data_IF_585998833471
#
_entry.id   IF_585998833471
#
_cell.length_a   1.000
_cell.length_b   1.000
_cell.length_c   1.000
_cell.angle_alpha   90.00
_cell.angle_beta   90.00
_cell.angle_gamma   90.00
#
_symmetry.space_group_name_H-M   'P 1'
#
loop_
_entity.id
_entity.type
_entity.pdbx_description
1 polymer ?
#
# COMPACT_ATOMS: atom_id res chain seq x y z
N UNK A 1 -0.64 -87.44 -36.67
CA UNK A 1 -0.66 -88.84 -35.89
C UNK A 1 -1.03 -88.31 -34.35
N UNK A 2 -2.32 -88.80 -34.54
CA UNK A 2 -3.25 -88.21 -33.46
C UNK A 2 -2.49 -89.14 -31.74
N UNK A 3 -2.91 -88.72 -30.63
CA UNK A 3 -3.14 -89.55 -29.76
C UNK A 3 -3.20 -88.28 -28.08
N UNK A 4 -4.59 -87.75 -27.94
CA UNK A 4 -5.15 -87.87 -27.08
C UNK A 4 -4.68 -88.05 -25.32
N UNK A 5 -5.17 -87.29 -24.37
CA UNK A 5 -5.46 -87.60 -23.35
C UNK A 5 -5.09 -88.28 -22.18
N UNK A 6 -4.80 -87.69 -21.09
CA UNK A 6 -5.66 -88.35 -19.85
C UNK A 6 -5.51 -87.47 -18.04
N UNK A 7 -6.54 -87.27 -17.80
CA UNK A 7 -6.57 -86.38 -16.63
C UNK A 7 -6.82 -87.44 -15.41
N UNK A 8 -6.56 -86.70 -14.08
CA UNK A 8 -6.53 -87.46 -12.68
C UNK A 8 -5.31 -87.28 -11.97
N UNK A 9 -4.90 -86.78 -11.01
CA UNK A 9 -5.45 -86.13 -10.11
C UNK A 9 -4.57 -85.90 -8.49
N UNK A 10 -4.61 -85.32 -7.74
CA UNK A 10 -5.52 -84.82 -6.72
C UNK A 10 -4.35 -83.97 -5.83
N UNK A 11 -4.60 -83.27 -5.19
CA UNK A 11 -4.41 -83.13 -3.78
C UNK A 11 -3.02 -83.07 -2.74
N UNK A 12 -2.96 -82.01 -2.56
CA UNK A 12 -2.58 -81.56 -0.71
C UNK A 12 -0.57 -81.38 -1.02
N UNK A 13 -0.43 -79.72 -0.63
CA UNK A 13 0.69 -79.24 -0.38
C UNK A 13 0.25 -77.95 0.17
N UNK A 14 -0.62 -77.56 1.09
CA UNK A 14 -0.43 -76.65 2.03
C UNK A 14 0.71 -76.13 2.78
N UNK A 15 1.04 -74.82 2.62
CA UNK A 15 2.20 -74.09 3.68
C UNK A 15 3.29 -73.43 3.31
N UNK A 16 2.61 -72.28 3.88
CA UNK A 16 3.70 -71.11 3.51
C UNK A 16 4.59 -70.68 2.30
N UNK A 17 3.96 -69.01 1.78
CA UNK A 17 4.79 -68.35 1.45
C UNK A 17 4.44 -66.84 1.45
N UNK A 18 3.49 -66.49 2.32
CA UNK A 18 3.18 -64.89 2.44
C UNK A 18 3.98 -64.34 3.19
N UNK A 19 4.67 -63.44 2.56
CA UNK A 19 5.37 -62.13 3.38
C UNK A 19 6.81 -61.83 2.96
N UNK A 20 6.58 -61.04 1.88
CA UNK A 20 7.49 -59.82 1.31
C UNK A 20 7.16 -59.45 -0.07
N UNK A 21 6.29 -58.74 0.19
CA UNK A 21 5.28 -57.38 -0.54
C UNK A 21 5.07 -56.31 -0.30
N UNK A 22 5.06 -56.38 0.80
CA UNK A 22 4.61 -54.99 1.69
C UNK A 22 6.11 -53.85 2.36
N UNK A 23 7.29 -53.39 1.52
CA UNK A 23 7.42 -53.00 1.85
C UNK A 23 8.59 -52.17 1.22
N UNK A 24 7.72 -51.61 0.01
CA UNK A 24 7.95 -51.06 -1.78
C UNK A 24 7.64 -49.95 -1.60
N UNK A 25 6.16 -49.91 -0.61
CA UNK A 25 5.32 -48.47 -0.91
C UNK A 25 5.21 -47.47 0.10
N UNK A 26 6.58 -47.13 0.64
CA UNK A 26 7.16 -45.85 1.42
C UNK A 26 8.38 -44.79 0.94
N UNK A 27 8.48 -45.32 -0.32
CA UNK A 27 9.76 -44.20 -0.78
C UNK A 27 9.36 -43.71 -2.28
N UNK A 28 8.26 -43.35 -2.20
CA UNK A 28 7.93 -42.07 -3.07
C UNK A 28 7.72 -41.04 -2.07
N UNK A 29 8.63 -40.38 -1.23
CA UNK A 29 8.49 -38.95 -1.16
C UNK A 29 8.06 -38.26 -2.37
N UNK A 30 6.51 -37.95 -2.58
CA UNK A 30 5.86 -36.80 -3.58
C UNK A 30 6.72 -35.80 -3.11
N UNK A 31 7.65 -34.83 -4.22
CA UNK A 31 8.11 -34.09 -3.97
C UNK A 31 6.44 -32.85 -3.99
N UNK A 32 5.92 -32.94 -3.13
CA UNK A 32 4.79 -32.33 -3.69
C UNK A 32 5.33 -30.60 -4.01
N UNK A 33 4.67 -30.55 -4.89
CA UNK A 33 4.56 -29.34 -6.05
C UNK A 33 4.41 -28.55 -5.05
N UNK A 34 5.55 -27.13 -4.81
CA UNK A 34 5.22 -26.28 -3.94
C UNK A 34 4.88 -25.74 -4.45
N UNK A 35 3.87 -24.70 -3.95
CA UNK A 35 2.47 -23.72 -4.40
C UNK A 35 3.60 -22.85 -4.92
N UNK A 36 2.81 -22.19 -6.13
CA UNK A 36 3.18 -20.75 -7.03
C UNK A 36 2.01 -19.89 -6.64
N UNK A 37 3.25 -18.76 -5.78
CA UNK A 37 2.38 -17.83 -5.69
C UNK A 37 3.49 -15.92 -6.50
N UNK A 38 1.99 -15.43 -6.81
CA UNK A 38 2.72 -14.08 -8.01
C UNK A 38 2.49 -12.86 -7.46
N UNK A 39 3.68 -11.85 -6.70
CA UNK A 39 3.02 -11.02 -6.34
C UNK A 39 3.66 -9.99 -7.09
N UNK A 40 3.10 -8.75 -7.23
CA UNK A 40 2.65 -7.63 -8.52
C UNK A 40 2.10 -6.58 -7.71
N UNK A 41 3.52 -5.62 -8.00
CA UNK A 41 3.44 -4.02 -7.39
C UNK A 41 2.61 -3.42 -8.21
N UNK A 42 2.52 -2.18 -7.46
CA UNK A 42 2.65 -0.93 -8.54
C UNK A 42 3.54 -0.58 -8.81
N UNK A 43 4.75 -0.87 -8.46
CA UNK A 43 6.27 -0.03 -8.86
C UNK A 43 7.46 -1.47 -8.50
N UNK A 44 7.96 -1.50 -9.66
CA UNK A 44 8.91 -2.56 -8.82
C UNK A 44 10.15 -2.29 -8.37
N UNK A 45 10.54 -0.85 -8.41
CA UNK A 45 12.05 -0.10 -7.57
C UNK A 45 11.24 0.56 -6.95
N UNK A 46 10.38 0.84 -6.61
CA UNK A 46 9.71 1.89 -5.69
C UNK A 46 10.28 1.21 -3.99
N UNK A 47 11.00 1.90 -3.15
CA UNK A 47 11.59 1.44 -1.76
C UNK A 47 10.51 0.54 -1.04
N UNK A 48 9.27 1.27 -0.77
CA UNK A 48 8.20 0.84 0.03
C UNK A 48 7.70 -0.63 -0.63
N UNK A 49 8.02 -0.76 -2.21
CA UNK A 49 7.48 -2.20 -2.49
C UNK A 49 8.66 -3.17 -2.46
N UNK A 50 10.14 -3.23 -2.29
CA UNK A 50 11.13 -3.16 -1.72
C UNK A 50 11.02 -4.28 -0.99
N UNK A 51 10.72 -3.27 0.59
CA UNK A 51 10.16 -4.14 1.18
C UNK A 51 9.70 -4.99 1.72
N UNK A 52 8.06 -4.32 0.68
CA UNK A 52 7.02 -5.59 0.55
C UNK A 52 7.63 -6.70 -0.17
N UNK A 53 8.23 -6.61 -1.04
CA UNK A 53 9.00 -7.98 -1.43
C UNK A 53 9.89 -8.90 -0.83
N UNK A 54 10.57 -7.87 0.36
CA UNK A 54 11.49 -8.75 1.75
C UNK A 54 10.52 -9.33 1.99
N UNK A 55 9.35 -8.54 2.67
CA UNK A 55 8.67 -9.60 3.40
C UNK A 55 8.03 -10.80 2.96
N UNK A 56 7.10 -10.88 1.86
CA UNK A 56 6.78 -11.81 1.13
C UNK A 56 7.89 -12.58 0.81
N UNK A 57 9.32 -12.54 0.50
CA UNK A 57 9.86 -13.53 0.56
C UNK A 57 10.55 -14.57 1.85
N UNK A 58 10.59 -13.54 2.61
CA UNK A 58 10.41 -14.04 3.88
C UNK A 58 9.28 -15.45 4.39
N UNK A 59 8.24 -14.63 4.36
CA UNK A 59 7.24 -15.62 4.18
C UNK A 59 7.03 -16.89 2.65
N UNK A 60 7.40 -16.32 1.99
CA UNK A 60 7.71 -17.95 1.40
C UNK A 60 8.47 -18.66 1.45
N UNK A 61 9.59 -18.14 1.91
CA UNK A 61 10.73 -19.54 2.11
C UNK A 61 10.65 -20.40 3.39
N UNK A 62 9.69 -19.12 4.51
CA UNK A 62 8.77 -20.09 5.67
C UNK A 62 7.74 -21.34 5.01
N UNK A 63 6.94 -20.51 4.45
CA UNK A 63 6.27 -21.51 4.23
C UNK A 63 6.72 -22.72 3.21
N UNK A 64 7.52 -22.64 2.03
CA UNK A 64 8.51 -23.64 1.72
C UNK A 64 7.31 -23.51 -0.12
N UNK A 65 7.44 -21.94 -0.53
CA UNK A 65 6.16 -21.70 -1.66
C UNK A 65 7.40 -21.08 -2.32
N UNK A 66 7.03 -21.17 -4.00
CA UNK A 66 7.80 -21.09 -4.79
C UNK A 66 7.00 -19.24 -5.14
N UNK A 67 7.53 -18.37 -4.80
CA UNK A 67 7.38 -16.80 -5.10
C UNK A 67 8.35 -16.29 -6.42
N UNK A 68 6.80 -15.94 -7.09
CA UNK A 68 7.41 -14.79 -8.27
C UNK A 68 7.01 -13.33 -7.85
N UNK A 69 8.07 -12.77 -7.76
CA UNK A 69 8.06 -11.00 -7.78
C UNK A 69 7.63 -10.25 -9.11
N UNK A 70 6.72 -9.50 -9.24
CA UNK A 70 6.48 -8.79 -10.62
C UNK A 70 5.90 -7.28 -10.04
N UNK A 71 6.06 -6.28 -11.25
CA UNK A 71 5.95 -4.74 -11.03
C UNK A 71 6.19 -4.09 -12.27
N UNK A 72 5.31 -3.24 -12.46
CA UNK A 72 5.50 -1.90 -13.48
C UNK A 72 6.85 -1.19 -13.35
N UNK A 73 7.84 -0.80 -14.28
CA UNK A 73 8.61 0.01 -13.68
C UNK A 73 8.91 1.26 -13.05
N UNK A 74 7.54 1.98 -13.28
CA UNK A 74 6.90 2.95 -12.28
C UNK A 74 5.41 2.78 -12.17
N UNK A 75 4.35 3.40 -11.19
CA UNK A 75 3.41 3.29 -11.05
C UNK A 75 2.42 4.01 -11.81
N UNK A 76 2.85 4.73 -13.01
CA UNK A 76 2.34 5.69 -13.86
C UNK A 76 2.16 4.19 -15.38
N UNK A 77 2.76 3.10 -15.32
CA UNK A 77 2.82 2.08 -16.37
C UNK A 77 1.98 1.33 -15.87
N UNK A 78 0.67 1.92 -15.77
CA UNK A 78 -1.05 1.07 -15.40
C UNK A 78 -1.18 0.35 -16.64
N UNK A 79 -0.29 0.27 -17.85
CA UNK A 79 -0.73 -1.01 -18.99
C UNK A 79 -0.01 -1.83 -18.84
N UNK A 80 1.06 -1.81 -17.95
CA UNK A 80 2.71 -2.55 -17.64
C UNK A 80 1.64 -3.58 -16.53
N UNK A 81 1.40 -2.86 -15.86
CA UNK A 81 0.72 -3.79 -14.47
C UNK A 81 -0.69 -5.24 -14.89
N UNK A 82 -1.10 -4.20 -15.97
CA UNK A 82 -2.65 -5.34 -16.60
C UNK A 82 -2.13 -6.01 -17.37
N UNK A 83 -0.71 -6.19 -18.36
CA UNK A 83 -0.14 -6.96 -19.09
C UNK A 83 0.43 -8.07 -17.94
N UNK A 84 0.95 -7.59 -17.00
CA UNK A 84 1.88 -8.78 -16.16
C UNK A 84 0.81 -9.54 -15.44
N UNK A 85 -0.29 -9.08 -14.55
CA UNK A 85 -1.10 -9.14 -14.44
C UNK A 85 -1.84 -10.29 -15.20
N UNK A 86 -2.26 -9.83 -16.38
CA UNK A 86 -2.52 -11.25 -17.23
C UNK A 86 -1.60 -12.57 -17.68
N UNK A 87 -0.68 -12.11 -17.91
CA UNK A 87 0.78 -13.20 -18.16
C UNK A 87 0.45 -13.75 -16.79
N UNK A 88 0.36 -13.63 -15.47
CA UNK A 88 0.22 -14.61 -13.92
C UNK A 88 -0.85 -15.29 -14.29
N UNK A 89 -2.42 -14.62 -14.35
CA UNK A 89 -3.22 -15.24 -14.57
C UNK A 89 -2.65 -16.52 -15.54
N UNK A 90 -2.20 -16.50 -16.35
CA UNK A 90 -1.94 -17.28 -17.56
C UNK A 90 -1.28 -18.57 -17.26
N UNK A 91 -0.11 -18.10 -16.50
CA UNK A 91 0.61 -18.96 -15.69
C UNK A 91 0.03 -20.05 -14.69
N UNK A 92 -1.29 -20.04 -14.67
CA UNK A 92 -2.06 -20.76 -13.47
C UNK A 92 -1.59 -20.70 -12.05
N UNK A 93 -0.73 -19.99 -11.30
CA UNK A 93 -0.46 -20.24 -10.14
C UNK A 93 -1.51 -20.40 -9.16
N UNK A 94 -0.76 -21.19 -8.29
CA UNK A 94 -2.16 -21.54 -7.28
C UNK A 94 -2.93 -20.27 -6.39
N UNK A 95 -2.08 -18.59 -6.47
CA UNK A 95 -2.49 -18.07 -5.92
C UNK A 95 -1.76 -16.44 -6.73
N UNK A 96 -2.20 -15.43 -6.20
CA UNK A 96 -2.02 -14.03 -6.79
C UNK A 96 -1.93 -13.03 -5.75
N UNK A 97 -0.84 -11.98 -5.16
CA UNK A 97 -1.19 -10.84 -4.40
C UNK A 97 -0.85 -9.64 -5.48
N UNK A 98 -2.01 -8.68 -5.22
CA UNK A 98 -1.72 -7.81 -5.84
C UNK A 98 -2.19 -6.27 -5.34
N UNK A 99 -1.17 -5.84 -5.27
CA UNK A 99 -1.37 -3.81 -5.03
C UNK A 99 -1.86 -2.88 -6.61
N UNK A 100 -3.27 -2.56 -7.00
CA UNK A 100 -3.56 -2.59 -8.14
C UNK A 100 -3.13 -0.56 -8.49
N UNK A 101 -2.52 -0.61 -9.06
CA UNK A 101 -2.39 0.90 -9.55
C UNK A 101 -3.92 1.76 -9.57
N UNK A 102 -4.40 0.94 -10.68
CA UNK A 102 -5.90 1.40 -11.08
C UNK A 102 -7.04 0.48 -11.00
N UNK A 103 -7.95 -0.01 -9.86
CA UNK A 103 -8.93 -1.09 -9.93
C UNK A 103 -9.64 -1.18 -11.32
N UNK A 104 -10.09 0.03 -11.62
CA UNK A 104 -10.87 -0.64 -13.11
C UNK A 104 -10.20 -0.84 -13.67
N UNK A 105 -8.72 -0.68 -13.94
CA UNK A 105 -7.85 -1.04 -14.93
C UNK A 105 -7.73 -2.78 -15.33
N UNK A 106 -7.88 -3.18 -13.40
CA UNK A 106 -7.35 -4.58 -13.56
C UNK A 106 -8.37 -5.96 -13.59
N UNK A 107 -10.08 -4.89 -13.84
CA UNK A 107 -11.26 -6.08 -13.51
C UNK A 107 -11.20 -7.00 -14.39
N UNK A 108 -10.85 -7.32 -15.95
CA UNK A 108 -11.22 -8.14 -16.61
C UNK A 108 -9.95 -9.61 -16.57
N UNK A 109 -8.92 -8.95 -16.23
CA UNK A 109 -8.19 -10.22 -15.40
C UNK A 109 -8.10 -10.75 -14.33
N UNK A 110 -9.04 -10.29 -13.35
CA UNK A 110 -9.63 -10.78 -12.53
C UNK A 110 -10.48 -11.60 -12.36
N UNK A 111 -11.79 -11.15 -13.36
CA UNK A 111 -12.89 -12.24 -14.02
C UNK A 111 -12.08 -13.53 -14.38
N UNK A 112 -11.00 -13.42 -15.68
CA UNK A 112 -10.50 -14.73 -15.50
C UNK A 112 -9.60 -15.28 -14.60
N UNK A 113 -8.71 -14.68 -13.17
CA UNK A 113 -8.39 -15.21 -12.44
C UNK A 113 -9.59 -16.18 -11.94
N UNK A 114 -10.65 -15.51 -11.49
CA UNK A 114 -12.31 -16.02 -10.79
C UNK A 114 -12.58 -17.05 -11.50
N UNK A 115 -12.49 -17.30 -12.88
CA UNK A 115 -12.97 -18.30 -13.78
C UNK A 115 -12.13 -19.30 -13.53
N UNK A 116 -10.93 -19.36 -13.39
CA UNK A 116 -9.51 -19.82 -13.40
C UNK A 116 -9.44 -20.57 -11.67
N UNK A 117 -10.21 -20.24 -10.22
CA UNK A 117 -10.49 -20.35 -9.36
C UNK A 117 -9.19 -20.28 -9.08
N UNK A 118 -8.20 -18.95 -9.67
CA UNK A 118 -6.81 -18.15 -8.92
C UNK A 118 -7.56 -16.99 -7.56
N UNK A 119 -7.11 -17.73 -6.61
CA UNK A 119 -7.75 -16.80 -5.78
C UNK A 119 -6.72 -15.76 -5.75
N UNK A 120 -6.91 -14.08 -5.39
CA UNK A 120 -6.61 -13.25 -5.36
C UNK A 120 -6.10 -12.26 -3.85
N UNK A 121 -5.20 -12.08 -3.30
CA UNK A 121 -4.73 -11.40 -2.29
C UNK A 121 -4.36 -9.99 -2.40
N UNK A 122 -5.18 -9.00 -1.84
CA UNK A 122 -5.13 -7.80 -1.94
C UNK A 122 -3.67 -7.33 -1.77
N UNK A 123 -2.65 -6.09 -1.50
CA UNK A 123 -2.08 -5.67 -0.78
C UNK A 123 -2.01 -4.33 -0.56
N UNK A 124 -1.32 -3.81 0.34
CA UNK A 124 -1.30 -2.18 -0.11
C UNK A 124 -2.66 -1.31 -0.74
N UNK A 125 -2.13 -0.97 -1.39
CA UNK A 125 -3.94 -0.62 -1.97
C UNK A 125 -5.22 -1.08 -2.46
N UNK A 126 -4.93 -3.12 -2.59
CA UNK A 126 -5.93 -3.69 -2.46
C UNK A 126 -6.50 -3.21 -4.29
N UNK A 127 -7.86 -3.66 -4.21
CA UNK A 127 -8.64 -3.75 -5.49
C UNK A 127 -9.71 -3.55 -4.98
N UNK A 128 -9.95 -1.97 -4.54
CA UNK A 128 -11.50 -1.96 -4.00
C UNK A 128 -12.38 -1.53 -4.72
N UNK A 129 -13.71 -2.40 -4.54
CA UNK A 129 -14.66 -2.65 -5.77
C UNK A 129 -14.87 -3.62 -6.40
N UNK A 130 -13.64 -4.48 -6.04
CA UNK A 130 -13.72 -5.81 -7.14
C UNK A 130 -14.78 -5.73 -7.02
N UNK A 131 -15.36 -6.36 -8.11
CA UNK A 131 -16.82 -7.16 -8.51
C UNK A 131 -16.75 -8.40 -9.34
N UNK A 132 -15.49 -9.24 -9.48
CA UNK A 132 -15.21 -9.98 -10.08
C UNK A 132 -15.00 -11.30 -8.84
N UNK A 133 -15.16 -10.88 -8.09
CA UNK A 133 -15.32 -11.68 -6.22
C UNK A 133 -13.84 -12.85 -6.51
N UNK A 134 -12.36 -12.65 -6.94
CA UNK A 134 -10.95 -12.93 -7.09
C UNK A 134 -10.45 -12.35 -6.19
N UNK A 135 -10.77 -11.45 -5.42
CA UNK A 135 -9.84 -10.49 -4.22
C UNK A 135 -10.95 -11.30 -2.95
N UNK A 136 -10.19 -12.39 -2.02
CA UNK A 136 -10.93 -12.83 -1.07
C UNK A 136 -10.53 -12.07 0.35
N UNK A 137 -9.46 -11.36 0.39
CA UNK A 137 -8.67 -10.42 1.36
C UNK A 137 -7.84 -9.77 0.97
N UNK A 138 -7.40 -8.59 1.88
CA UNK A 138 -6.12 -7.79 1.64
C UNK A 138 -5.61 -7.39 2.67
N UNK A 139 -4.13 -8.17 2.69
CA UNK A 139 -3.25 -6.92 3.57
C UNK A 139 -3.05 -5.82 3.38
N UNK A 140 -3.48 -4.49 4.40
CA UNK A 140 -2.91 -3.39 4.01
C UNK A 140 -3.17 -2.91 5.28
N UNK A 141 -3.13 -1.33 5.49
CA UNK A 141 -2.63 -0.55 6.39
C UNK A 141 -4.16 0.25 6.20
N UNK A 142 -4.78 0.33 7.61
CA UNK A 142 -5.94 1.35 7.43
C UNK A 142 -5.90 2.97 7.25
N UNK A 143 -5.79 3.17 5.94
CA UNK A 143 -5.40 4.20 5.70
C UNK A 143 -6.31 5.42 6.14
N UNK A 144 -7.72 4.97 6.50
CA UNK A 144 -8.51 6.69 6.94
C UNK A 144 -7.79 6.52 8.00
N UNK A 145 -7.47 5.93 9.23
CA UNK A 145 -7.11 5.96 10.50
C UNK A 145 -6.00 6.95 10.53
N UNK A 146 -4.85 6.25 9.63
CA UNK A 146 -3.43 6.73 9.09
C UNK A 146 -3.88 7.96 8.48
N UNK A 147 -4.39 8.28 7.61
CA UNK A 147 -4.49 9.56 7.16
C UNK A 147 -4.73 10.24 8.60
N UNK A 148 -5.86 10.35 9.06
CA UNK A 148 -6.34 10.90 10.42
C UNK A 148 -5.47 11.38 11.75
N UNK A 149 -4.69 10.47 11.66
CA UNK A 149 -3.10 10.36 12.55
C UNK A 149 -2.66 11.31 12.15
N UNK A 150 -2.26 11.74 10.81
CA UNK A 150 -1.40 12.94 10.48
C UNK A 150 -1.97 14.14 10.73
N UNK A 151 -3.51 14.28 10.56
CA UNK A 151 -4.24 15.40 10.66
C UNK A 151 -4.14 15.75 12.13
N UNK A 152 -4.03 14.81 13.08
CA UNK A 152 -4.80 15.17 14.48
C UNK A 152 -3.20 15.57 15.09
N UNK A 153 -1.73 14.95 14.88
CA UNK A 153 -0.59 15.08 15.17
C UNK A 153 0.09 16.90 14.07
N UNK A 154 -0.82 17.39 12.77
CA UNK A 154 -0.63 18.51 12.50
C UNK A 154 -1.35 19.35 13.35
N UNK A 155 -2.49 19.35 13.71
CA UNK A 155 -3.37 20.00 14.36
C UNK A 155 -2.67 20.16 15.76
N UNK A 156 -2.58 18.98 16.46
CA UNK A 156 -2.14 19.31 17.88
C UNK A 156 -0.52 20.68 17.56
N UNK A 157 0.15 20.81 16.83
CA UNK A 157 1.25 22.05 16.57
C UNK A 157 0.79 23.21 17.13
N UNK A 158 0.84 24.02 18.15
CA UNK A 158 0.57 25.09 18.15
C UNK A 158 1.19 26.30 17.10
N UNK A 159 2.11 26.33 16.68
CA UNK A 159 1.92 26.77 15.28
C UNK A 159 1.38 26.96 14.25
N UNK A 160 0.57 25.42 13.94
CA UNK A 160 -0.26 25.49 13.21
C UNK A 160 -1.30 26.21 13.53
N UNK A 161 -1.69 26.10 14.49
CA UNK A 161 -3.08 26.19 15.21
C UNK A 161 -2.62 27.97 15.58
N UNK A 162 -1.68 28.60 15.41
CA UNK A 162 -1.96 30.08 15.70
C UNK A 162 -1.66 30.45 14.20
N UNK A 163 -1.07 29.85 12.90
CA UNK A 163 -1.05 29.95 12.11
C UNK A 163 -2.89 30.31 11.18
N UNK A 164 -3.33 28.43 11.29
CA UNK A 164 -4.36 28.90 10.92
C UNK A 164 -5.62 29.88 11.51
N UNK A 165 -5.57 29.95 12.39
CA UNK A 165 -6.44 30.73 13.42
C UNK A 165 -6.32 31.92 13.03
N UNK A 166 -4.92 32.91 12.97
CA UNK A 166 -4.57 34.11 12.27
C UNK A 166 -5.89 34.30 10.41
N UNK A 167 -5.95 32.93 10.11
CA UNK A 167 -6.76 33.02 8.61
C UNK A 167 -8.02 34.09 8.86
N UNK A 168 -8.81 35.16 7.32
CA UNK A 168 -9.69 35.54 7.28
C UNK A 168 -10.31 35.42 6.54
N UNK A 169 -11.42 35.94 6.22
CA UNK A 169 -12.08 35.77 4.68
C UNK A 169 -11.33 36.48 3.75
N UNK A 170 -10.69 37.07 4.06
CA UNK A 170 -9.89 38.36 3.04
C UNK A 170 -8.56 37.54 3.21
N UNK A 171 -8.26 36.58 3.55
CA UNK A 171 -6.72 35.78 3.64
C UNK A 171 -6.95 34.84 4.26
N UNK A 172 -7.90 33.58 3.95
CA UNK A 172 -7.86 32.42 4.64
C UNK A 172 -6.34 31.78 4.58
N UNK A 173 -6.33 31.00 5.89
CA UNK A 173 -5.10 30.08 5.97
C UNK A 173 -5.10 29.11 5.13
N UNK A 174 -4.07 28.78 4.16
CA UNK A 174 -4.18 27.24 3.29
C UNK A 174 -3.24 26.11 3.79
N UNK A 175 -4.24 25.10 3.69
CA UNK A 175 -3.51 23.45 3.76
C UNK A 175 -3.60 23.30 2.76
N UNK A 176 -2.26 22.98 1.57
CA UNK A 176 -1.97 22.14 0.67
C UNK A 176 -2.22 20.47 0.73
N UNK A 177 -2.42 19.58 0.09
CA UNK A 177 -2.56 18.47 -0.03
C UNK A 177 -1.77 17.51 -0.99
N UNK A 178 -0.80 17.04 -1.39
CA UNK A 178 -0.90 16.70 -2.50
C UNK A 178 -0.89 15.28 -2.83
N UNK A 179 -2.09 14.40 -3.03
CA UNK A 179 -2.11 13.44 -3.34
C UNK A 179 -1.72 13.25 -4.56
N UNK A 180 -0.99 12.06 -4.67
CA UNK A 180 -0.39 11.17 -5.93
C UNK A 180 -1.25 11.08 -6.99
N UNK A 181 -2.43 10.59 -6.70
CA UNK A 181 -3.47 10.31 -7.99
C UNK A 181 -4.96 10.11 -6.91
N UNK A 182 -5.80 10.02 -7.73
CA UNK A 182 -7.39 10.31 -7.04
C UNK A 182 -7.90 8.65 -7.53
N UNK A 183 -7.36 7.90 -7.67
CA UNK A 183 -7.20 6.55 -8.56
C UNK A 183 -7.00 5.30 -7.26
N UNK A 184 -6.03 5.36 -6.65
CA UNK A 184 -4.98 4.02 -6.08
C UNK A 184 -5.99 4.67 -4.44
N UNK A 185 -6.52 2.88 -3.98
CA UNK A 185 -7.40 2.60 -2.90
C UNK A 185 -6.74 3.27 -1.61
N UNK A 186 -5.61 3.47 -1.67
CA UNK A 186 -4.79 3.61 -0.58
C UNK A 186 -4.83 5.63 -0.13
N UNK A 187 -4.42 5.22 -1.61
CA UNK A 187 -4.00 7.35 -1.62
C UNK A 187 -5.84 7.90 -1.54
N UNK A 188 -6.77 7.23 -1.67
CA UNK A 188 -8.02 7.41 -1.93
C UNK A 188 -8.37 7.94 -0.30
N UNK A 189 -8.09 6.71 0.38
CA UNK A 189 -8.96 6.83 2.10
C UNK A 189 -7.80 7.66 2.85
N UNK A 190 -6.79 7.47 2.35
CA UNK A 190 -5.43 8.26 3.49
C UNK A 190 -6.26 9.79 3.29
N UNK A 191 -6.30 10.51 1.82
CA UNK A 191 -6.64 11.91 1.71
C UNK A 191 -7.93 12.10 2.51
N UNK A 192 -9.43 11.18 2.47
CA UNK A 192 -10.12 11.05 3.24
C UNK A 192 -10.16 11.00 4.65
N UNK A 193 -9.22 10.37 5.28
CA UNK A 193 -8.85 10.01 6.42
C UNK A 193 -8.56 11.60 7.06
N UNK A 194 -7.18 11.98 6.14
CA UNK A 194 -6.44 13.38 6.76
C UNK A 194 -7.76 14.53 6.98
N UNK A 195 -8.48 14.37 5.17
CA UNK A 195 -9.98 15.85 5.26
C UNK A 195 -10.55 15.54 5.95
N UNK A 196 -11.10 14.55 6.71
CA UNK A 196 -11.95 14.63 7.71
C UNK A 196 -11.69 14.90 8.98
N UNK A 197 -10.53 14.12 9.85
CA UNK A 197 -9.96 14.53 10.79
C UNK A 197 -9.51 16.03 11.10
N UNK A 198 -8.60 16.34 9.59
CA UNK A 198 -8.45 17.74 9.87
C UNK A 198 -9.97 18.97 9.92
N UNK A 199 -10.55 18.90 9.31
CA UNK A 199 -11.94 19.45 9.26
C UNK A 199 -12.66 19.91 10.56
N UNK A 200 -12.25 18.75 11.25
CA UNK A 200 -13.32 18.36 12.40
C UNK A 200 -11.84 19.22 13.61
N UNK A 201 -10.91 18.44 13.21
CA UNK A 201 -9.92 19.64 14.14
C UNK A 201 -9.88 21.18 14.09
N UNK A 202 -10.09 21.59 13.07
CA UNK A 202 -9.89 22.77 12.55
C UNK A 202 -11.24 23.70 13.08
N UNK A 203 -12.17 23.18 12.75
CA UNK A 203 -13.71 23.64 13.57
C UNK A 203 -13.76 23.64 15.29
N UNK A 204 -12.49 23.12 15.96
CA UNK A 204 -12.39 23.24 17.06
C UNK A 204 -11.87 24.34 17.34
N UNK A 205 -11.23 25.20 16.45
CA UNK A 205 -10.62 26.51 16.99
C UNK A 205 -11.70 27.77 16.75
N UNK A 206 -11.70 28.63 17.66
CA UNK A 206 -12.54 29.66 18.07
C UNK A 206 -12.68 30.23 16.21
N UNK A 207 -13.44 30.75 16.01
CA UNK A 207 -14.28 31.45 14.78
C UNK A 207 -13.82 30.73 13.26
N UNK A 208 -13.58 29.51 13.56
CA UNK A 208 -13.02 28.41 12.52
C UNK A 208 -14.75 27.42 12.32
N UNK A 209 -15.62 27.59 13.13
CA UNK A 209 -16.40 26.29 13.03
C UNK A 209 -17.41 26.90 11.62
N UNK A 210 -17.74 25.79 10.55
CA UNK A 210 -18.39 26.22 9.92
C UNK A 210 -17.41 27.03 8.72
N UNK A 211 -16.03 27.50 9.17
CA UNK A 211 -15.64 28.19 7.88
C UNK A 211 -13.99 27.59 7.63
N UNK A 212 -14.03 26.57 7.22
CA UNK A 212 -13.08 25.63 6.44
C UNK A 212 -13.48 24.96 5.54
N UNK A 213 -13.26 25.32 4.36
CA UNK A 213 -13.21 25.23 3.05
C UNK A 213 -12.58 23.89 2.75
N UNK A 214 -13.27 22.73 1.92
CA UNK A 214 -11.63 22.09 1.44
C UNK A 214 -12.44 22.05 -0.27
N UNK A 215 -11.19 22.22 -1.22
CA UNK A 215 -11.50 22.70 -2.70
C UNK A 215 -10.25 21.53 -3.18
N UNK A 216 -10.29 22.04 -4.85
CA UNK A 216 -9.22 21.46 -5.38
C UNK A 216 -9.71 20.26 -6.33
N UNK A 217 -9.38 18.91 -6.09
CA UNK A 217 -9.92 17.54 -7.20
C UNK A 217 -11.41 17.59 -6.20
N UNK A 218 -12.26 17.26 -7.29
CA UNK A 218 -13.74 17.49 -6.96
C UNK A 218 -14.16 16.19 -6.18
N UNK A 219 -13.70 14.93 -5.92
CA UNK A 219 -14.06 14.00 -4.75
C UNK A 219 -13.95 14.39 -3.92
N UNK A 220 -13.00 15.22 -3.05
CA UNK A 220 -12.33 15.54 -2.11
C UNK A 220 -13.17 17.51 -1.61
N UNK A 221 -13.90 17.99 -2.53
CA UNK A 221 -14.85 18.63 -2.28
C UNK A 221 -15.59 19.15 -0.92
N UNK A 222 -15.53 19.95 -0.21
CA UNK A 222 -16.57 20.16 0.84
C UNK A 222 -17.07 21.51 1.32
N UNK A 223 -17.74 22.56 0.33
CA UNK A 223 -17.90 23.55 0.65
C UNK A 223 -18.23 24.31 2.40
N UNK A 224 -17.20 25.42 2.71
CA UNK A 224 -18.32 25.89 3.81
C UNK A 224 -19.41 26.20 4.53
N UNK A 225 -19.47 26.39 5.52
CA UNK A 225 -21.17 26.68 5.78
C UNK A 225 -21.35 28.16 5.56
N UNK A 226 -19.93 29.14 5.90
CA UNK A 226 -19.93 30.45 6.11
C UNK A 226 -18.39 30.75 5.37
N UNK A 227 -18.24 32.03 4.76
CA UNK A 227 -16.89 32.64 4.68
C UNK A 227 -16.34 31.95 4.76
N UNK A 228 -15.09 31.48 3.81
CA UNK A 228 -14.08 30.50 4.66
C UNK A 228 -13.04 31.52 5.04
N UNK A 229 -12.29 30.97 6.24
CA UNK A 229 -11.14 31.59 6.82
C UNK A 229 -9.93 30.45 6.83
N UNK A 230 -10.15 29.81 6.57
CA UNK A 230 -9.65 28.35 6.15
C UNK A 230 -10.13 27.36 4.95
N UNK A 231 -8.64 26.77 4.40
CA UNK A 231 -8.94 26.13 3.07
C UNK A 231 -8.39 25.09 3.28
N UNK A 232 -8.56 23.93 2.82
CA UNK A 232 -7.83 22.73 2.62
C UNK A 232 -7.77 22.77 1.22
N UNK A 233 -7.07 22.67 0.33
CA UNK A 233 -6.72 22.74 -1.42
C UNK A 233 -6.13 20.59 -1.55
N UNK A 234 -6.61 20.21 -2.33
CA UNK A 234 -6.03 18.78 -2.45
C UNK A 234 -5.79 19.17 -4.30
N UNK A 235 -4.73 18.60 -4.40
CA UNK A 235 -4.20 18.83 -5.30
C UNK A 235 -3.55 18.02 -5.85
N UNK A 236 -3.86 17.02 -7.09
CA UNK A 236 -3.21 16.06 -8.00
C UNK A 236 -2.68 16.18 -9.21
N UNK A 237 -1.35 15.27 -9.31
CA UNK A 237 -1.00 15.84 -10.64
C UNK A 237 -1.69 15.20 -11.51
N UNK A 238 -1.00 15.61 -12.87
CA UNK A 238 -2.16 14.99 -14.45
C UNK A 238 -1.25 13.41 -14.27
N UNK A 239 -0.28 13.08 -13.95
CA UNK A 239 0.30 11.80 -14.06
C UNK A 239 0.97 11.28 -13.14
N UNK A 240 0.97 10.42 -12.00
CA UNK A 240 2.07 9.80 -11.20
C UNK A 240 3.53 9.93 -11.87
N UNK A 241 4.09 10.53 -12.58
CA UNK A 241 5.65 10.73 -12.49
C UNK A 241 6.29 11.95 -11.76
N UNK A 242 7.85 11.44 -11.57
CA UNK A 242 7.94 12.62 -10.59
C UNK A 242 8.21 13.96 -10.97
N UNK A 243 7.99 14.17 -12.39
CA UNK A 243 8.46 15.60 -12.79
C UNK A 243 6.66 16.59 -12.79
N UNK A 244 5.81 15.69 -12.70
CA UNK A 244 4.29 16.19 -12.77
C UNK A 244 3.89 16.41 -11.38
N UNK A 245 4.69 15.37 -10.45
CA UNK A 245 4.38 15.27 -8.87
C UNK A 245 5.29 16.57 -8.21
N UNK A 246 6.33 16.72 -8.74
CA UNK A 246 7.27 18.29 -8.17
C UNK A 246 6.69 19.46 -8.95
N UNK A 247 5.92 19.35 -10.01
CA UNK A 247 5.16 20.65 -10.40
C UNK A 247 4.14 20.92 -9.70
N UNK A 248 3.04 19.67 -9.43
CA UNK A 248 2.28 19.78 -8.49
C UNK A 248 2.58 20.48 -6.80
N UNK A 249 3.61 19.86 -6.49
CA UNK A 249 4.25 20.67 -5.22
C UNK A 249 4.64 21.94 -5.57
N UNK A 250 5.17 22.41 -6.65
CA UNK A 250 5.71 23.56 -6.55
C UNK A 250 4.45 24.23 -7.03
N UNK A 251 3.08 24.56 -7.53
CA UNK A 251 2.42 24.75 -7.83
C UNK A 251 1.42 24.85 -6.11
N UNK A 252 1.46 24.53 -5.41
CA UNK A 252 0.78 24.55 -3.97
C UNK A 252 1.80 25.10 -3.59
N UNK A 253 3.38 25.14 -3.27
CA UNK A 253 4.56 25.89 -2.61
C UNK A 253 4.21 27.51 -3.30
N UNK A 254 3.61 27.69 -3.85
CA UNK A 254 3.44 29.62 -5.04
C UNK A 254 1.93 29.75 -4.48
N UNK A 255 1.32 28.86 -3.42
CA UNK A 255 0.05 29.49 -3.04
C UNK A 255 -0.05 30.73 -2.02
N UNK A 256 -1.02 31.20 -2.00
CA UNK A 256 -0.83 33.04 -1.01
C UNK A 256 -1.81 32.10 0.66
N UNK A 257 -0.95 32.54 1.21
CA UNK A 257 -2.07 31.94 2.55
C UNK A 257 -1.55 30.60 2.78
N UNK A 258 -0.30 30.15 2.36
CA UNK A 258 -0.33 28.64 2.59
C UNK A 258 0.97 28.41 4.00
N UNK A 259 0.11 27.69 5.12
CA UNK A 259 0.58 27.50 6.44
C UNK A 259 0.77 26.44 6.41
N UNK A 260 0.58 25.07 5.86
CA UNK A 260 1.04 23.53 5.70
C UNK A 260 0.69 23.00 4.94
N UNK A 261 1.69 21.73 4.22
CA UNK A 261 1.46 20.90 3.59
C UNK A 261 1.44 19.55 4.13
N UNK A 262 0.84 19.00 3.52
CA UNK A 262 0.74 17.38 3.66
C UNK A 262 0.64 16.50 2.16
N UNK A 263 2.20 15.92 2.17
CA UNK A 263 2.42 14.93 1.20
C UNK A 263 1.82 13.61 1.29
N UNK A 264 0.44 13.16 0.66
CA UNK A 264 0.13 11.78 0.97
C UNK A 264 1.05 10.65 0.77
N UNK A 265 2.06 10.31 0.32
CA UNK A 265 2.69 9.11 0.15
C UNK A 265 4.42 9.50 -0.42
N UNK A 266 5.50 8.34 -0.35
CA UNK A 266 6.38 8.50 -0.61
C UNK A 266 7.29 9.60 -1.47
N UNK A 267 6.11 9.16 -2.86
CA UNK A 267 6.52 9.53 -4.13
C UNK A 267 6.04 11.52 -3.98
N UNK A 268 4.99 11.84 -3.56
CA UNK A 268 4.74 13.38 -2.67
C UNK A 268 5.53 13.88 -2.15
N UNK A 269 5.63 12.77 -1.27
CA UNK A 269 7.39 13.47 -0.14
C UNK A 269 8.07 14.06 -1.12
N UNK A 270 8.99 12.99 -2.15
CA UNK A 270 10.22 12.92 -2.80
C UNK A 270 9.55 14.37 -4.11
N UNK A 271 8.57 14.55 -4.18
CA UNK A 271 8.35 15.89 -5.47
C UNK A 271 8.19 17.03 -4.43
N UNK A 272 7.70 17.19 -3.07
CA UNK A 272 8.17 18.50 -2.09
C UNK A 272 9.72 18.51 -1.87
N UNK A 273 10.44 17.49 -1.74
CA UNK A 273 12.01 17.75 -1.09
C UNK A 273 12.40 18.17 -2.70
N UNK A 274 11.99 17.58 -3.59
CA UNK A 274 12.49 18.37 -5.14
C UNK A 274 12.21 19.48 -5.65
N UNK A 275 11.06 20.30 -4.95
CA UNK A 275 10.58 21.52 -5.02
C UNK A 275 11.04 22.26 -4.74
N UNK A 276 11.91 22.01 -3.64
CA UNK A 276 11.91 22.82 -2.07
C UNK A 276 13.85 22.62 -2.22
N UNK A 277 14.23 22.38 -3.01
CA UNK A 277 16.09 22.56 -3.19
C UNK A 277 16.52 21.24 -2.35
N UNK A 278 16.02 19.92 -2.32
CA UNK A 278 16.92 19.10 -1.74
C UNK A 278 16.35 19.44 -0.21
N UNK A 279 14.86 19.91 0.36
CA UNK A 279 14.38 20.09 1.57
C UNK A 279 14.74 21.77 2.27
N UNK A 280 16.30 22.32 1.49
CA UNK A 280 16.96 23.36 2.25
C UNK A 280 15.82 24.93 2.10
N UNK A 281 15.20 24.54 1.25
CA UNK A 281 14.44 26.10 1.47
C UNK A 281 13.19 25.51 2.26
N UNK A 282 12.92 24.58 3.50
CA UNK A 282 12.56 24.20 4.34
C UNK A 282 13.26 24.37 5.66
N UNK A 283 14.71 24.81 5.43
CA UNK A 283 14.97 25.25 6.83
C UNK A 283 14.46 25.81 7.79
N UNK A 284 14.03 25.56 9.02
CA UNK A 284 13.65 26.73 10.02
C UNK A 284 14.06 27.64 10.00
N UNK A 285 15.42 28.40 10.02
CA UNK A 285 16.24 29.32 10.59
C UNK A 285 16.01 29.70 9.18
N UNK A 286 16.98 29.64 7.75
CA UNK A 286 17.05 30.84 6.73
C UNK A 286 16.22 30.07 5.50
N UNK A 287 15.88 29.54 5.12
CA UNK A 287 14.72 28.50 4.12
C UNK A 287 13.74 29.24 3.79
N UNK A 288 13.65 29.52 2.49
CA UNK A 288 12.55 30.28 1.50
C UNK A 288 11.45 30.28 2.48
N UNK A 289 10.76 28.50 2.82
CA UNK A 289 9.50 28.18 3.22
C UNK A 289 9.85 28.05 5.06
N UNK A 290 10.52 28.39 5.59
CA UNK A 290 10.99 28.55 6.76
C UNK A 290 9.99 28.24 7.96
N UNK A 291 8.77 29.22 8.04
CA UNK A 291 7.20 28.79 8.56
C UNK A 291 6.43 28.03 7.73
N UNK A 292 6.38 27.15 6.35
CA UNK A 292 5.47 26.45 6.30
C UNK A 292 5.81 24.97 7.50
N UNK A 293 4.56 23.94 7.69
CA UNK A 293 4.71 22.90 8.24
C UNK A 293 4.24 21.68 7.27
N UNK A 294 5.70 21.13 7.14
CA UNK A 294 5.00 19.86 6.36
C UNK A 294 4.78 18.75 6.96
N UNK A 295 4.24 17.91 6.27
CA UNK A 295 3.97 16.39 7.03
C UNK A 295 4.16 15.35 5.86
N UNK A 296 4.35 14.28 6.30
CA UNK A 296 4.66 12.70 5.02
C UNK A 296 3.55 11.80 5.36
N UNK A 297 3.63 11.13 4.40
CA UNK A 297 3.21 9.54 4.64
C UNK A 297 4.33 9.17 3.98
N UNK A 298 4.46 7.37 4.66
CA UNK A 298 5.72 6.58 4.46
C UNK A 298 6.73 6.58 4.81
N UNK A 299 7.88 6.47 4.26
CA UNK A 299 9.71 6.74 5.07
C UNK A 299 10.38 6.89 3.37
N UNK A 300 11.76 6.74 3.91
CA UNK A 300 12.65 6.94 2.54
C UNK A 300 13.86 7.14 2.91
N UNK A 301 14.63 7.29 2.66
CA UNK A 301 15.85 8.05 3.34
C UNK A 301 15.95 9.32 3.14
N UNK A 302 16.02 10.25 2.11
CA UNK A 302 14.91 11.50 1.79
C UNK A 302 14.42 12.30 2.95
N UNK A 303 13.55 11.34 2.97
CA UNK A 303 11.83 11.89 3.85
C UNK A 303 12.83 11.75 5.34
N UNK A 304 13.37 10.79 5.51
CA UNK A 304 13.96 10.13 7.12
C UNK A 304 14.80 11.70 7.39
N UNK A 305 15.60 12.02 6.81
CA UNK A 305 16.24 12.95 6.83
C UNK A 305 15.65 14.68 6.96
N UNK A 306 14.87 14.30 6.15
CA UNK A 306 14.11 15.74 5.84
C UNK A 306 13.08 16.03 8.36
N UNK A 307 12.93 14.82 8.21
CA UNK A 307 12.32 15.03 9.49
C UNK A 307 13.17 15.13 10.73
N UNK A 308 14.85 14.12 10.49
CA UNK A 308 15.78 14.25 11.51
C UNK A 308 16.04 16.15 11.32
N UNK A 309 15.83 16.81 10.22
CA UNK A 309 16.47 18.51 10.07
C UNK A 309 15.43 19.02 10.64
N UNK A 310 14.13 18.27 10.98
CA UNK A 310 13.13 19.58 11.21
C UNK A 310 12.50 20.34 10.07
N UNK A 311 12.90 20.17 8.95
CA UNK A 311 12.59 20.50 7.69
C UNK A 311 10.71 19.71 7.57
N UNK A 312 10.87 18.27 7.67
CA UNK A 312 9.23 18.00 7.98
C UNK A 312 9.20 18.14 9.63
N UNK A 313 7.74 18.28 10.17
CA UNK A 313 7.47 18.29 11.38
C UNK A 313 7.25 16.73 11.64
N UNK A 314 6.98 15.74 10.65
CA UNK A 314 6.79 14.51 11.26
C UNK A 314 6.29 13.96 9.81
N UNK A 315 5.86 12.36 10.00
CA UNK A 315 5.33 11.41 9.28
C UNK A 315 4.32 10.51 9.72
N UNK A 316 3.36 9.52 8.93
CA UNK A 316 3.34 8.28 9.39
C UNK A 316 3.87 7.56 8.13
N UNK A 317 4.32 6.50 8.94
CA UNK A 317 4.87 5.10 8.55
C UNK A 317 3.74 4.05 8.56
N UNK A 318 3.80 2.93 7.26
CA UNK A 318 3.54 1.89 7.79
C UNK A 318 4.61 0.91 7.76
N UNK A 319 3.89 -0.33 7.25
CA UNK A 319 4.64 -1.52 7.92
C UNK A 319 4.83 -2.41 6.28
N UNK A 320 5.10 -1.91 5.05
CA UNK A 320 5.29 -2.64 3.83
C UNK A 320 6.03 -4.11 4.05
N UNK A 321 6.85 -4.41 4.98
CA UNK A 321 7.44 -5.54 5.30
C UNK A 321 6.12 -6.76 5.67
N UNK A 322 5.53 -6.54 6.29
CA UNK A 322 4.07 -7.12 7.19
C UNK A 322 3.37 -7.16 5.87
N UNK A 323 2.91 -6.16 4.91
CA UNK A 323 1.96 -6.45 3.82
C UNK A 323 2.49 -7.63 3.37
N UNK A 324 3.65 -7.36 2.66
CA UNK A 324 3.96 -8.52 1.80
C UNK A 324 4.08 -10.00 2.17
N UNK A 325 4.19 -9.74 3.73
CA UNK A 325 4.18 -11.21 4.22
C UNK A 325 3.45 -11.88 4.76
N UNK A 326 2.49 -11.06 5.07
CA UNK A 326 0.61 -11.43 5.28
C UNK A 326 0.15 -11.87 4.25
N UNK A 327 0.26 -11.16 2.67
CA UNK A 327 -0.08 -11.26 1.36
C UNK A 327 0.12 -12.77 1.45
N UNK A 328 1.46 -13.09 1.27
CA UNK A 328 2.12 -14.66 1.24
C UNK A 328 1.05 -15.63 1.80
N UNK A 329 1.05 -15.32 3.44
CA UNK A 329 0.23 -16.04 4.01
C UNK A 329 -0.89 -16.90 4.13
N UNK A 330 -2.34 -15.37 3.49
CA UNK A 330 -2.84 -15.53 3.02
C UNK A 330 -2.81 -16.20 1.47
N UNK A 331 -2.62 -15.79 0.94
CA UNK A 331 -2.27 -16.42 -0.62
C UNK A 331 -2.38 -17.90 -0.41
N UNK A 332 -1.34 -18.53 0.61
CA UNK A 332 -1.39 -20.12 0.74
C UNK A 332 -2.32 -20.63 1.46
N UNK A 333 -3.22 -19.92 2.42
CA UNK A 333 -4.70 -20.27 2.90
C UNK A 333 -5.39 -20.13 1.53
N UNK A 334 -5.68 -19.21 1.16
CA UNK A 334 -6.33 -18.94 0.18
C UNK A 334 -6.49 -20.17 -1.20
N UNK A 335 -5.09 -20.52 -1.57
CA UNK A 335 -4.75 -21.56 -2.48
C UNK A 335 -5.52 -22.77 -1.81
N UNK A 336 -5.35 -23.14 -0.50
CA UNK A 336 -5.52 -24.39 0.21
C UNK A 336 -7.15 -24.13 0.45
N UNK A 337 -8.05 -23.24 -0.16
CA UNK A 337 -9.45 -23.04 0.85
C UNK A 337 -9.53 -23.01 1.72
N UNK A 338 -8.96 -22.78 2.66
CA UNK A 338 -8.60 -22.15 3.72
C UNK A 338 -9.79 -20.31 3.79
N UNK A 339 -10.05 -20.38 4.61
CA UNK A 339 -11.09 -18.97 5.03
C UNK A 339 -9.67 -18.11 5.33
N UNK A 340 -10.05 -16.33 4.70
CA UNK A 340 -9.31 -15.76 4.89
C UNK A 340 -10.14 -14.51 5.37
N UNK A 341 -9.43 -13.54 5.74
CA UNK A 341 -9.67 -12.13 5.97
C UNK A 341 -8.95 -11.15 5.87
N UNK A 342 -9.63 -9.77 5.78
CA UNK A 342 -8.39 -8.94 5.72
C UNK A 342 -7.45 -8.67 7.22
N UNK A 343 -6.47 -8.32 6.53
CA UNK A 343 -5.08 -7.76 7.65
C UNK A 343 -4.56 -6.45 8.29
N UNK A 344 -5.29 -5.48 8.99
CA UNK A 344 -4.57 -4.32 8.97
C UNK A 344 -3.01 -4.50 9.43
N UNK A 345 -2.12 -3.95 9.07
CA UNK A 345 -0.29 -4.10 9.33
C UNK A 345 -0.26 -3.03 10.46
N UNK A 346 -1.31 -2.28 10.39
CA UNK A 346 -0.67 -0.91 11.17
C UNK A 346 -0.16 0.39 10.62
N UNK A 347 0.15 1.18 11.62
CA UNK A 347 0.52 2.88 11.29
C UNK A 347 0.99 3.40 12.02
N UNK A 348 2.42 4.13 12.29
CA UNK A 348 2.77 4.89 13.09
C UNK A 348 3.55 6.15 12.47
N UNK A 349 3.22 7.12 13.78
CA UNK A 349 3.78 8.34 13.66
C UNK A 349 5.39 8.36 13.80
N UNK A 350 5.37 9.25 13.58
CA UNK A 350 7.05 9.62 13.46
C UNK A 350 7.99 11.08 12.94
N UNK A 351 8.66 11.12 14.27
CA UNK A 351 9.22 12.85 14.40
C UNK A 351 10.45 12.85 14.57
N UNK A 352 10.91 13.54 15.05
CA UNK A 352 12.26 14.03 15.49
C UNK A 352 12.94 13.15 16.76
N UNK A 353 11.49 13.46 17.33
CA UNK A 353 11.73 12.98 18.88
C UNK A 353 11.62 11.36 19.24
N UNK A 354 11.37 10.56 17.93
CA UNK A 354 11.17 8.94 18.32
C UNK A 354 11.68 8.20 16.52
N UNK A 355 11.87 8.80 15.79
CA UNK A 355 12.60 7.98 15.15
C UNK A 355 13.43 7.10 15.14
N UNK A 356 14.41 7.62 15.96
CA UNK A 356 15.19 6.17 16.18
C UNK A 356 15.14 5.95 17.29
N UNK A 357 13.81 5.70 18.13
CA UNK A 357 13.18 4.71 18.48
C UNK A 357 13.65 3.29 17.84
N UNK A 358 13.64 2.24 18.56
CA UNK A 358 13.33 0.68 17.67
C UNK A 358 12.24 0.08 17.36
N UNK A 359 10.94 0.37 17.82
CA UNK A 359 9.86 0.47 17.53
C UNK A 359 9.55 1.18 16.36
N UNK A 360 10.24 2.11 16.21
CA UNK A 360 9.97 2.88 14.61
C UNK A 360 11.10 2.56 13.79
N UNK A 361 11.85 2.54 14.12
CA UNK A 361 13.22 2.95 13.13
C UNK A 361 13.25 0.85 12.28
N UNK A 362 12.81 0.12 12.81
CA UNK A 362 12.68 -0.95 12.21
C UNK A 362 11.41 -1.12 11.08
N UNK A 363 10.45 0.05 11.45
CA UNK A 363 9.45 0.35 10.18
C UNK A 363 9.69 1.73 9.08
N UNK A 364 11.08 1.94 9.27
CA UNK A 364 11.76 3.25 8.26
C UNK A 364 12.34 2.25 7.48
N UNK A 365 11.97 1.83 6.11
CA UNK A 365 12.94 1.47 4.68
C UNK A 365 13.61 2.58 4.41
N UNK A 366 14.65 2.22 3.29
CA UNK A 366 15.83 2.81 2.48
C UNK A 366 15.80 2.51 1.30
#
# INVERSE_FOLDING_TARGET
MTITLSRRSALAGLGLLCSTAALAACANGSSGDRLKVVIISKSYQNQFYQAAFKGAKDAADKLSVDLETNGPDAESNVSQQVEQLAAAVNQHPDAIALAASQPDAVQDALVNAKSQSIPVIGFDSGVPGDASGAVVATATTDNVAAGGNVATNLAANEAFKAAVGAGTTSAPAVIGVLAQDSTSGSIVQRVNGFVDALVAELEKIDGLAGAVDVSGQQQWTKPSASPAKAKIVVTVPPTTSQADIQSAAASILSTGGLVALFAANQDGVNGVISATNDATDLDRTSGKYKNLLVVGFDAGKSQKDAVRSGAFLGSVTQDPYQMGYQAVELAVKAAKGEAVADVDTGSHWYDASNIDNEDISILLYD
#
